data_IF_298982579184
#
_entry.id   IF_298982579184
#
_cell.length_a   1.000
_cell.length_b   1.000
_cell.length_c   1.000
_cell.angle_alpha   90.00
_cell.angle_beta   90.00
_cell.angle_gamma   90.00
#
_symmetry.space_group_name_H-M   'P 1'
#
loop_
_entity.id
_entity.type
_entity.pdbx_description
1 polymer ?
#
# COMPACT_ATOMS: atom_id res chain seq x y z
N UNK A 1 40.17 -11.09 12.26
CA UNK A 1 41.11 -12.10 11.40
C UNK A 1 39.79 -13.07 10.86
N UNK A 2 38.98 -12.95 11.90
CA UNK A 2 38.06 -13.71 12.08
C UNK A 2 36.73 -13.67 10.38
N UNK A 3 36.77 -12.44 10.16
CA UNK A 3 35.85 -11.86 8.87
C UNK A 3 36.49 -12.62 7.77
N UNK A 4 37.53 -12.77 7.67
CA UNK A 4 38.54 -12.98 6.16
C UNK A 4 38.94 -14.36 6.72
N UNK A 5 38.42 -15.01 7.27
CA UNK A 5 38.61 -16.56 7.25
C UNK A 5 37.31 -17.02 6.82
N UNK A 6 36.13 -16.65 7.54
CA UNK A 6 34.81 -16.96 6.70
C UNK A 6 34.50 -16.41 5.02
N UNK A 7 35.33 -15.57 4.95
CA UNK A 7 34.88 -15.17 3.57
C UNK A 7 35.56 -16.24 2.47
N UNK A 8 36.91 -16.82 3.07
CA UNK A 8 37.75 -17.97 2.83
C UNK A 8 36.96 -19.36 2.61
N UNK A 9 36.04 -19.51 3.88
CA UNK A 9 35.31 -20.96 4.18
C UNK A 9 34.12 -20.41 2.85
N UNK A 10 33.50 -19.13 2.56
CA UNK A 10 32.74 -19.24 1.92
C UNK A 10 32.92 -19.50 0.42
N UNK A 11 33.62 -18.57 0.06
CA UNK A 11 34.93 -19.25 -1.66
C UNK A 11 34.90 -20.24 -1.61
N UNK A 12 35.64 -21.08 -0.32
CA UNK A 12 35.92 -22.82 -0.59
C UNK A 12 34.74 -23.82 -0.26
N UNK A 13 33.93 -23.22 0.00
CA UNK A 13 32.19 -24.04 -0.46
C UNK A 13 32.03 -23.80 -1.72
N UNK A 14 31.82 -22.55 -2.25
CA UNK A 14 31.34 -21.72 -3.23
C UNK A 14 32.36 -22.50 -4.38
N UNK A 15 33.32 -23.01 -4.72
CA UNK A 15 34.08 -23.67 -5.25
C UNK A 15 33.98 -25.08 -5.54
N UNK A 16 34.11 -25.73 -4.58
CA UNK A 16 33.50 -26.85 -4.19
C UNK A 16 32.21 -27.44 -4.94
N UNK A 17 30.86 -26.71 -4.61
CA UNK A 17 29.80 -26.49 -5.39
C UNK A 17 30.01 -26.59 -7.02
N UNK A 18 30.70 -25.53 -7.55
CA UNK A 18 30.89 -25.89 -8.75
C UNK A 18 31.47 -26.74 -9.32
N UNK A 19 32.69 -26.97 -8.59
CA UNK A 19 33.22 -28.44 -9.17
C UNK A 19 32.84 -30.16 -8.71
N UNK A 20 31.72 -29.97 -7.93
CA UNK A 20 31.45 -31.47 -7.58
C UNK A 20 29.98 -31.95 -7.36
N UNK A 21 28.89 -30.72 -8.05
CA UNK A 21 27.57 -31.04 -7.85
C UNK A 21 27.36 -31.32 -9.07
N UNK A 22 26.28 -32.29 -8.79
CA UNK A 22 26.00 -33.28 -10.07
C UNK A 22 26.04 -32.92 -11.60
N UNK A 23 25.17 -31.81 -11.29
CA UNK A 23 24.58 -31.01 -12.39
C UNK A 23 25.52 -29.20 -12.85
N UNK A 24 25.96 -28.62 -13.14
CA UNK A 24 26.70 -27.82 -13.63
C UNK A 24 25.17 -26.42 -13.04
N UNK A 25 25.77 -25.53 -12.04
CA UNK A 25 25.12 -24.91 -11.47
C UNK A 25 25.10 -23.59 -12.51
N UNK A 26 24.30 -22.34 -11.96
CA UNK A 26 23.88 -21.57 -12.46
C UNK A 26 24.81 -20.77 -11.53
N UNK A 27 26.21 -20.15 -11.60
CA UNK A 27 27.07 -19.29 -10.81
C UNK A 27 26.38 -18.05 -9.81
N UNK A 28 25.59 -17.56 -10.93
CA UNK A 28 25.41 -15.93 -10.55
C UNK A 28 23.96 -16.09 -9.62
N UNK A 29 23.04 -17.31 -9.92
CA UNK A 29 21.87 -17.44 -9.15
C UNK A 29 22.38 -18.12 -7.43
N UNK A 30 23.38 -18.61 -7.82
CA UNK A 30 23.99 -19.08 -6.53
C UNK A 30 24.71 -17.87 -5.61
N UNK A 31 25.46 -16.97 -6.31
CA UNK A 31 26.02 -16.09 -5.38
C UNK A 31 24.40 -15.04 -5.16
N UNK A 32 23.38 -14.75 -5.74
CA UNK A 32 22.19 -13.52 -5.43
C UNK A 32 21.72 -14.87 -4.38
N UNK A 33 21.78 -15.64 -4.57
CA UNK A 33 20.41 -16.87 -3.47
C UNK A 33 21.61 -16.59 -1.93
N UNK A 34 22.87 -16.46 -1.81
CA UNK A 34 23.70 -16.39 -0.73
C UNK A 34 23.75 -14.71 -0.28
N UNK A 35 23.33 -13.25 -1.45
CA UNK A 35 23.30 -12.01 -0.61
C UNK A 35 21.73 -12.41 -0.35
N UNK A 36 21.15 -12.56 -0.85
CA UNK A 36 19.21 -13.10 -0.17
C UNK A 36 19.68 -13.38 1.31
N UNK A 37 20.18 -14.72 1.46
CA UNK A 37 19.95 -15.06 2.52
C UNK A 37 21.18 -14.52 3.75
N UNK A 38 21.85 -13.74 3.57
CA UNK A 38 22.38 -12.82 4.26
C UNK A 38 21.74 -11.75 4.63
N UNK A 39 20.44 -11.00 4.14
CA UNK A 39 19.84 -10.07 4.01
C UNK A 39 18.84 -10.38 4.85
N UNK A 40 17.99 -11.14 4.69
CA UNK A 40 16.54 -12.21 4.83
C UNK A 40 17.22 -12.59 6.72
N UNK A 41 18.31 -13.32 6.82
CA UNK A 41 19.06 -13.56 8.17
C UNK A 41 18.62 -12.41 9.39
N UNK A 42 18.68 -10.81 8.77
CA UNK A 42 18.70 -9.65 9.60
C UNK A 42 17.28 -9.47 10.22
N UNK A 43 16.42 -9.58 9.68
CA UNK A 43 14.66 -9.09 9.49
C UNK A 43 13.89 -9.64 8.06
N UNK A 44 12.47 -9.93 8.65
CA UNK A 44 11.28 -10.26 7.43
C UNK A 44 11.68 -9.51 6.23
N UNK A 45 11.92 -8.15 6.67
CA UNK A 45 11.80 -7.05 5.57
C UNK A 45 12.98 -6.81 4.68
N UNK A 46 14.11 -6.85 5.22
CA UNK A 46 15.28 -6.98 4.16
C UNK A 46 15.70 -7.94 3.02
N UNK A 47 16.25 -7.41 2.27
CA UNK A 47 16.09 -8.40 1.05
C UNK A 47 17.17 -7.75 -0.25
N UNK A 48 17.38 -8.13 -1.47
CA UNK A 48 17.58 -8.59 -2.50
C UNK A 48 16.79 -8.05 -3.49
N UNK A 49 16.75 -7.12 -3.97
CA UNK A 49 15.78 -6.24 -5.72
C UNK A 49 16.50 -6.63 -6.24
N UNK A 50 16.83 -7.63 -7.35
CA UNK A 50 16.88 -7.76 -8.61
C UNK A 50 16.79 -6.53 -9.42
N UNK A 51 17.15 -6.38 -10.67
CA UNK A 51 16.88 -5.09 -11.31
C UNK A 51 15.56 -5.17 -12.10
N UNK A 52 15.26 -6.10 -12.35
CA UNK A 52 13.29 -5.86 -12.10
C UNK A 52 12.29 -6.08 -11.34
N UNK A 53 12.40 -6.84 -10.42
CA UNK A 53 12.02 -6.16 -8.95
C UNK A 53 12.58 -5.08 -8.48
N UNK A 54 13.34 -4.11 -8.86
CA UNK A 54 13.44 -2.96 -8.49
C UNK A 54 13.12 -2.14 -9.05
N UNK A 55 12.36 -1.97 -10.47
CA UNK A 55 11.94 -1.83 -11.57
C UNK A 55 10.49 -1.46 -11.40
N UNK A 56 9.78 -3.15 -10.37
CA UNK A 56 8.93 -2.63 -10.30
C UNK A 56 8.31 -2.09 -9.02
N UNK A 57 8.96 -2.19 -7.93
CA UNK A 57 9.19 -1.27 -6.75
C UNK A 57 9.33 -0.18 -7.30
N UNK A 58 9.61 0.65 -7.83
CA UNK A 58 9.69 1.52 -8.39
C UNK A 58 8.28 2.23 -8.75
N UNK A 59 7.94 1.62 -10.02
CA UNK A 59 6.19 1.81 -10.42
C UNK A 59 5.26 1.29 -9.09
N UNK A 60 5.43 0.76 -8.37
CA UNK A 60 4.43 0.62 -7.24
C UNK A 60 4.61 1.80 -6.37
N UNK A 61 5.66 2.13 -6.17
CA UNK A 61 5.82 3.54 -4.86
C UNK A 61 5.52 4.25 -5.77
N UNK A 62 5.57 5.25 -6.96
CA UNK A 62 5.24 6.26 -7.87
C UNK A 62 3.44 6.14 -7.86
N UNK A 63 2.99 4.49 -7.78
CA UNK A 63 1.40 4.36 -8.20
C UNK A 63 1.38 4.76 -9.33
N UNK A 64 2.40 4.87 -10.25
CA UNK A 64 2.03 4.57 -11.61
C UNK A 64 3.00 4.02 -12.49
N UNK A 65 2.70 3.65 -14.24
CA UNK A 65 3.38 2.86 -14.85
C UNK A 65 2.78 3.09 -16.28
N UNK A 66 3.98 2.93 -17.23
CA UNK A 66 3.91 2.90 -18.43
C UNK A 66 2.54 1.75 -19.06
N UNK A 67 1.66 2.21 -19.61
CA UNK A 67 0.67 1.36 -20.70
C UNK A 67 -0.55 1.77 -20.88
N UNK A 68 -1.64 1.08 -21.44
CA UNK A 68 -2.50 1.49 -21.86
C UNK A 68 -3.72 2.25 -21.24
N UNK A 69 -3.72 1.95 -19.68
CA UNK A 69 -5.06 2.25 -18.46
C UNK A 69 -6.43 1.05 -18.90
N UNK A 70 -5.54 -0.30 -18.84
CA UNK A 70 -7.00 -0.61 -19.41
C UNK A 70 -7.47 -2.12 -17.98
N UNK A 71 -8.37 -2.02 -17.01
CA UNK A 71 -8.39 -2.85 -16.24
C UNK A 71 -8.87 -4.44 -16.91
N UNK A 72 -8.62 -5.17 -17.15
CA UNK A 72 -8.82 -6.56 -18.23
C UNK A 72 -8.66 -7.72 -16.79
N UNK A 73 -8.98 -8.93 -17.17
CA UNK A 73 -9.38 -10.35 -16.45
C UNK A 73 -9.31 -11.21 -17.83
N UNK A 74 -8.24 -12.57 -17.34
CA UNK A 74 -8.63 -13.74 -18.04
C UNK A 74 -10.32 -14.19 -17.77
N UNK A 75 -11.05 -14.70 -18.60
CA UNK A 75 -11.87 -15.64 -18.84
C UNK A 75 -12.19 -16.09 -19.51
N UNK A 76 -11.71 -17.44 -19.46
CA UNK A 76 -12.28 -18.48 -20.57
C UNK A 76 -11.15 -18.74 -21.35
N UNK A 77 -9.88 -18.13 -21.47
CA UNK A 77 -8.51 -18.35 -21.51
C UNK A 77 -8.59 -17.33 -22.90
N UNK A 78 -9.62 -16.11 -22.69
CA UNK A 78 -9.23 -14.99 -23.85
C UNK A 78 -9.16 -13.87 -22.56
N UNK A 79 -8.49 -12.62 -23.04
CA UNK A 79 -8.45 -11.85 -22.06
C UNK A 79 -9.50 -10.58 -22.59
N UNK A 80 -10.43 -10.21 -21.38
CA UNK A 80 -11.60 -9.38 -21.29
C UNK A 80 -11.15 -8.21 -20.47
N UNK A 81 -11.34 -6.94 -21.66
CA UNK A 81 -11.61 -5.75 -20.60
C UNK A 81 -12.92 -5.67 -19.37
N UNK A 82 -12.46 -5.48 -18.54
CA UNK A 82 -13.62 -5.23 -17.59
C UNK A 82 -13.77 -3.63 -17.63
N UNK A 83 -13.03 -2.60 -17.87
CA UNK A 83 -12.71 -1.04 -18.30
C UNK A 83 -12.56 -0.60 -18.81
N UNK A 84 -12.05 0.37 -19.33
CA UNK A 84 -10.96 1.57 -19.63
C UNK A 84 -11.38 2.39 -18.56
N UNK A 85 -9.60 2.90 -17.92
CA UNK A 85 -9.75 3.48 -16.92
C UNK A 85 -9.69 5.23 -17.97
N UNK A 86 -11.04 5.93 -17.59
CA UNK A 86 -10.84 7.20 -17.94
C UNK A 86 -9.73 7.48 -18.08
N UNK A 87 -9.77 9.21 -18.78
CA UNK A 87 -8.67 9.82 -19.45
C UNK A 87 -7.62 9.04 -20.05
N UNK A 88 -7.22 7.80 -20.25
CA UNK A 88 -6.06 7.02 -20.19
C UNK A 88 -6.26 6.72 -22.28
N UNK A 89 -5.21 6.30 -22.72
CA UNK A 89 -5.17 5.75 -24.25
C UNK A 89 -5.79 5.09 -24.50
N UNK A 90 -6.32 3.81 -24.02
CA UNK A 90 -7.44 2.65 -24.10
C UNK A 90 -8.87 3.36 -24.06
N UNK A 91 -9.20 4.11 -22.96
CA UNK A 91 -10.65 4.94 -23.40
C UNK A 91 -10.61 6.17 -24.82
N UNK A 92 -9.41 6.93 -24.90
CA UNK A 92 -9.43 7.77 -25.29
C UNK A 92 -9.69 7.12 -27.12
N UNK A 93 -9.00 5.59 -27.29
CA UNK A 93 -9.21 5.06 -28.66
C UNK A 93 -10.50 4.34 -28.54
N UNK A 94 -11.18 4.49 -27.87
CA UNK A 94 -12.43 3.84 -28.00
C UNK A 94 -12.42 2.24 -27.25
N UNK A 95 -11.89 2.01 -26.32
CA UNK A 95 -12.11 0.53 -25.95
C UNK A 95 -13.59 0.26 -25.58
N UNK A 96 -13.80 -0.19 -25.17
CA UNK A 96 -14.84 -0.64 -24.17
C UNK A 96 -15.01 -1.76 -23.11
N UNK A 97 -15.63 -2.02 -22.66
CA UNK A 97 -15.98 -2.64 -21.15
C UNK A 97 -16.37 -3.95 -22.41
N UNK A 98 -16.52 -5.49 -22.02
CA UNK A 98 -16.36 -6.50 -22.35
C UNK A 98 -15.97 -6.62 -24.15
N UNK A 99 -14.76 -5.78 -24.18
CA UNK A 99 -14.55 -6.13 -25.60
C UNK A 99 -13.05 -7.33 -25.21
N UNK A 100 -13.06 -8.46 -26.37
CA UNK A 100 -11.73 -9.64 -25.92
C UNK A 100 -10.92 -9.21 -26.88
N UNK A 101 -9.47 -8.96 -25.69
CA UNK A 101 -8.48 -8.74 -26.85
C UNK A 101 -7.87 -10.14 -27.26
N UNK A 102 -7.75 -10.12 -28.23
CA UNK A 102 -7.00 -11.70 -29.26
C UNK A 102 -5.79 -11.56 -29.54
N UNK A 103 -5.11 -10.25 -30.24
CA UNK A 103 -3.77 -9.82 -30.05
C UNK A 103 -3.17 -9.14 -29.47
N UNK A 104 -2.04 -8.68 -29.32
CA UNK A 104 -1.12 -7.97 -28.90
C UNK A 104 0.35 -7.62 -30.19
N UNK A 105 0.47 -6.95 -30.87
CA UNK A 105 1.62 -6.42 -31.45
C UNK A 105 1.60 -7.50 -32.64
N UNK A 106 0.35 -8.12 -32.66
CA UNK A 106 0.36 -9.42 -33.87
C UNK A 106 0.69 -10.63 -33.38
N UNK A 107 0.96 -11.07 -32.10
CA UNK A 107 0.53 -11.91 -31.52
C UNK A 107 -0.71 -12.19 -30.72
N UNK A 108 -0.92 -13.83 -31.17
CA UNK A 108 -2.39 -14.08 -30.37
C UNK A 108 -1.98 -14.25 -28.93
N UNK A 109 -3.11 -13.90 -28.20
CA UNK A 109 -2.96 -13.89 -27.19
C UNK A 109 -3.11 -15.56 -26.35
N UNK A 110 -4.08 -15.80 -27.21
CA UNK A 110 -4.16 -17.26 -27.10
C UNK A 110 -3.46 -18.42 -26.14
N UNK A 111 -3.40 -18.97 -24.45
CA UNK A 111 -2.13 -19.58 -24.70
C UNK A 111 -1.42 -18.40 -23.22
N UNK A 112 -1.57 -17.38 -23.87
CA UNK A 112 -0.79 -16.46 -22.03
C UNK A 112 -1.31 -16.40 -21.45
N UNK A 113 -0.60 -16.60 -20.38
CA UNK A 113 -1.30 -15.89 -18.99
C UNK A 113 -1.70 -14.27 -18.93
N UNK A 114 -1.96 -14.25 -17.81
CA UNK A 114 -2.67 -12.48 -17.89
C UNK A 114 -1.16 -11.85 -17.45
N UNK A 115 -0.58 -12.32 -16.59
CA UNK A 115 0.41 -11.53 -16.25
C UNK A 115 2.12 -11.01 -17.65
N UNK A 116 1.68 -12.13 -18.76
CA UNK A 116 2.32 -12.32 -19.61
C UNK A 116 1.68 -11.12 -20.81
N UNK A 117 0.53 -11.03 -20.55
CA UNK A 117 -0.27 -10.00 -21.59
C UNK A 117 -0.35 -8.97 -21.02
N UNK A 118 0.22 -8.20 -19.73
CA UNK A 118 0.14 -7.11 -19.14
C UNK A 118 1.59 -6.59 -19.42
N UNK A 119 2.40 -7.58 -19.21
CA UNK A 119 3.86 -7.12 -19.31
C UNK A 119 3.82 -6.73 -21.31
N UNK A 120 3.37 -7.24 -21.93
CA UNK A 120 3.33 -7.23 -23.41
C UNK A 120 2.57 -5.62 -23.94
N UNK A 121 1.35 -5.30 -22.84
CA UNK A 121 0.38 -4.18 -23.04
C UNK A 121 1.31 -2.99 -22.32
N UNK A 122 2.06 -3.24 -21.09
CA UNK A 122 2.98 -2.05 -20.52
C UNK A 122 4.53 -2.30 -21.39
N UNK A 123 5.09 -1.22 -21.25
CA UNK A 123 6.29 -0.30 -21.85
C UNK A 123 6.63 0.81 -21.63
N UNK A 124 7.69 1.79 -22.01
CA UNK A 124 8.33 2.74 -21.77
C UNK A 124 7.39 3.73 -22.58
N UNK A 125 6.80 5.42 -22.08
CA UNK A 125 5.77 5.96 -22.52
C UNK A 125 6.46 6.69 -23.48
N UNK A 126 5.48 6.77 -24.63
CA UNK A 126 5.52 7.65 -25.98
C UNK A 126 5.74 6.22 -26.98
N UNK A 127 5.92 5.10 -26.20
CA UNK A 127 6.16 3.97 -26.99
C UNK A 127 4.78 3.29 -27.87
N UNK A 128 4.37 2.94 -29.01
CA UNK A 128 3.41 2.19 -29.71
C UNK A 128 2.98 0.89 -28.90
N UNK A 129 1.75 0.64 -29.51
CA UNK A 129 1.48 -0.46 -29.55
C UNK A 129 0.36 -0.71 -30.03
N UNK A 130 0.30 -2.53 -30.60
CA UNK A 130 -1.15 -2.40 -31.35
C UNK A 130 -1.73 -3.88 -30.92
N UNK A 131 -3.00 -3.65 -30.43
CA UNK A 131 -3.92 -3.93 -29.75
C UNK A 131 -4.86 -4.50 -31.08
N UNK A 132 -5.48 -5.43 -31.45
CA UNK A 132 -6.68 -6.21 -32.11
C UNK A 132 -7.88 -6.83 -30.65
N UNK A 133 -9.08 -6.45 -30.66
CA UNK A 133 -10.06 -6.83 -30.37
C UNK A 133 -11.07 -7.15 -31.07
N UNK A 134 -11.68 -8.24 -30.79
CA UNK A 134 -13.13 -8.94 -30.65
C UNK A 134 -14.07 -8.03 -30.27
N UNK A 135 -15.19 -7.61 -30.84
CA UNK A 135 -16.12 -6.48 -30.05
C UNK A 135 -17.57 -7.21 -30.15
N UNK A 136 -18.68 -7.76 -29.27
CA UNK A 136 -19.79 -8.65 -29.35
C UNK A 136 -20.68 -7.53 -30.84
N UNK A 137 -21.25 -7.85 -31.87
CA UNK A 137 -21.69 -6.99 -32.56
C UNK A 137 -21.18 -6.18 -33.51
N UNK A 138 -20.00 -6.26 -33.53
CA UNK A 138 -18.96 -6.26 -34.54
C UNK A 138 -18.80 -7.28 -35.61
N UNK A 139 -18.65 -6.98 -36.79
CA UNK A 139 -18.66 -8.72 -37.43
C UNK A 139 -16.90 -8.83 -37.83
N UNK A 140 -16.34 -7.97 -38.06
CA UNK A 140 -14.82 -7.91 -37.98
C UNK A 140 -13.87 -7.51 -36.71
N UNK A 141 -12.70 -8.24 -36.21
CA UNK A 141 -11.97 -7.55 -35.37
C UNK A 141 -11.62 -6.16 -35.84
N UNK A 142 -11.34 -5.24 -34.41
CA UNK A 142 -11.16 -3.77 -34.42
C UNK A 142 -9.69 -3.81 -33.92
N UNK A 143 -8.97 -2.95 -34.72
CA UNK A 143 -7.27 -2.83 -34.50
C UNK A 143 -6.94 -1.47 -33.90
N UNK A 144 -6.43 -1.30 -32.76
CA UNK A 144 -6.33 0.28 -32.10
C UNK A 144 -4.68 0.13 -31.93
N UNK A 145 -4.20 1.07 -32.75
CA UNK A 145 -2.65 2.14 -32.48
C UNK A 145 -2.53 2.54 -31.41
N UNK A 146 -2.25 1.99 -30.42
CA UNK A 146 -2.43 2.80 -29.30
C UNK A 146 -0.45 3.54 -28.50
N UNK A 147 -0.73 4.83 -28.08
CA UNK A 147 0.60 5.32 -27.11
C UNK A 147 0.26 5.06 -26.33
N UNK A 148 1.48 4.30 -25.54
CA UNK A 148 1.74 4.21 -24.44
C UNK A 148 1.66 5.64 -23.46
N UNK A 149 1.23 5.89 -22.69
CA UNK A 149 1.11 6.90 -21.36
C UNK A 149 1.53 6.44 -19.98
N UNK A 150 1.48 7.56 -18.75
CA UNK A 150 1.76 7.82 -17.49
C UNK A 150 0.28 7.15 -17.30
N UNK A 151 -0.11 5.98 -16.65
CA UNK A 151 -1.07 4.95 -15.84
C UNK A 151 -1.16 5.68 -14.83
N UNK A 152 -1.98 6.16 -13.87
CA UNK A 152 -2.35 6.38 -12.21
C UNK A 152 -3.15 5.68 -11.68
N UNK A 153 -2.31 4.72 -10.83
CA UNK A 153 -3.99 4.09 -9.88
C UNK A 153 -3.97 5.09 -9.18
N UNK A 154 -5.46 4.99 -8.34
CA UNK A 154 -6.14 6.07 -7.89
C UNK A 154 -5.43 5.50 -6.29
N UNK A 155 -5.08 5.96 -5.39
CA UNK A 155 -4.61 5.41 -4.48
C UNK A 155 -5.66 5.86 -3.28
N UNK A 156 -6.23 6.94 -3.55
CA UNK A 156 -7.60 7.03 -2.75
C UNK A 156 -8.74 7.03 -3.86
N UNK A 157 -9.91 6.65 -2.82
CA UNK A 157 -11.31 6.55 -3.33
C UNK A 157 -12.59 7.20 -2.07
N UNK A 158 -13.27 7.65 -2.53
CA UNK A 158 -14.42 8.36 -2.13
C UNK A 158 -15.44 8.39 -1.71
N UNK A 159 -16.94 8.52 -1.10
CA UNK A 159 -18.01 7.92 -1.20
C UNK A 159 -18.86 9.06 0.10
N UNK A 160 -19.64 9.88 -0.63
CA UNK A 160 -20.65 10.26 0.47
C UNK A 160 -21.68 8.99 1.02
N UNK A 161 -21.65 8.98 2.46
CA UNK A 161 -23.09 8.61 2.92
C UNK A 161 -23.24 8.88 3.62
N UNK A 162 -24.62 10.10 3.29
CA UNK A 162 -25.14 11.16 3.66
C UNK A 162 -24.67 12.28 3.72
N UNK A 163 -24.54 12.43 5.02
CA UNK A 163 -23.68 14.12 5.19
C UNK A 163 -22.42 13.66 5.64
N UNK A 164 -21.69 12.41 5.56
CA UNK A 164 -20.64 11.70 6.04
C UNK A 164 -19.49 11.16 5.05
N UNK A 165 -18.49 11.97 4.75
CA UNK A 165 -17.36 11.72 4.33
C UNK A 165 -16.57 10.43 4.08
N UNK A 166 -16.74 9.17 3.35
CA UNK A 166 -15.87 8.37 3.51
C UNK A 166 -14.36 8.61 2.51
N UNK A 167 -13.04 8.38 2.93
CA UNK A 167 -12.00 8.50 1.66
C UNK A 167 -11.13 7.20 2.11
N UNK A 168 -11.27 6.11 0.93
CA UNK A 168 -10.55 4.74 1.06
C UNK A 168 -8.72 5.04 1.29
N UNK A 169 -7.85 5.32 1.73
CA UNK A 169 -6.66 5.15 1.41
C UNK A 169 -5.82 3.93 1.73
N UNK A 170 -5.84 3.33 -0.10
CA UNK A 170 -5.25 1.82 -0.18
C UNK A 170 -4.33 1.36 -0.20
N UNK A 171 -3.03 2.55 -0.43
CA UNK A 171 -1.87 2.55 -0.51
C UNK A 171 -1.24 4.01 -0.55
N UNK A 172 -0.08 3.91 0.49
CA UNK A 172 0.71 5.45 0.32
C UNK A 172 1.97 5.31 -0.84
N UNK A 173 1.55 5.74 -1.97
CA UNK A 173 1.90 5.93 -2.91
C UNK A 173 2.25 7.27 -3.39
N UNK A 174 2.73 7.75 -4.17
CA UNK A 174 3.31 9.04 -4.38
C UNK A 174 2.06 9.57 -4.76
N UNK A 175 1.22 9.44 -5.48
CA UNK A 175 -0.11 9.62 -5.59
C UNK A 175 -1.42 9.89 -4.30
N UNK A 176 -0.53 9.25 -3.17
CA UNK A 176 -1.48 9.21 -1.34
C UNK A 176 -2.15 10.83 -1.16
N UNK A 177 -0.68 11.84 -1.26
CA UNK A 177 -1.54 12.86 -0.76
C UNK A 177 -2.48 13.44 -1.70
N UNK A 178 -2.09 14.01 -3.03
CA UNK A 178 -2.74 14.40 -4.01
C UNK A 178 -4.36 13.71 -4.15
N UNK A 179 -4.00 12.54 -3.68
CA UNK A 179 -5.74 11.94 -4.19
C UNK A 179 -6.50 12.51 -2.56
N UNK A 180 -5.81 12.57 -1.08
CA UNK A 180 -6.76 12.85 -0.24
C UNK A 180 -7.14 14.44 -0.71
N UNK A 181 -6.30 15.23 -1.48
CA UNK A 181 -6.74 16.47 -2.10
C UNK A 181 -7.64 16.75 -2.67
N UNK A 182 -7.59 16.05 -3.65
CA UNK A 182 -8.30 15.83 -4.79
C UNK A 182 -9.66 15.15 -4.47
N UNK A 183 -10.04 14.15 -3.29
CA UNK A 183 -10.89 13.59 -2.61
C UNK A 183 -11.56 14.98 -2.21
N UNK A 184 -11.05 15.73 -1.03
CA UNK A 184 -11.51 16.72 -0.32
C UNK A 184 -12.19 17.85 -0.97
N UNK A 185 -11.08 18.24 -2.58
CA UNK A 185 -12.40 18.96 -3.37
C UNK A 185 -13.56 18.27 -3.93
N UNK A 186 -13.37 17.61 -4.62
CA UNK A 186 -14.45 16.58 -5.46
C UNK A 186 -15.79 16.84 -4.25
N UNK A 187 -15.31 16.01 -2.67
CA UNK A 187 -16.87 16.57 -1.68
C UNK A 187 -17.26 17.64 -1.37
N UNK A 188 -16.21 18.48 -1.49
CA UNK A 188 -17.04 19.58 -1.06
C UNK A 188 -17.59 20.10 -2.26
N UNK A 189 -17.18 20.37 -3.64
CA UNK A 189 -18.01 20.43 -5.07
C UNK A 189 -19.45 19.91 -4.60
N UNK A 190 -19.18 18.38 -4.58
CA UNK A 190 -20.66 17.64 -4.63
C UNK A 190 -21.52 18.20 -3.78
N UNK A 191 -21.20 19.00 -2.25
CA UNK A 191 -21.87 19.40 -1.32
C UNK A 191 -22.05 20.93 -1.59
N UNK A 192 -21.82 21.46 -2.61
CA UNK A 192 -22.00 22.96 -2.79
C UNK A 192 -20.97 23.86 -1.87
N UNK A 193 -19.91 23.50 -1.76
CA UNK A 193 -18.80 24.06 -1.14
C UNK A 193 -19.34 24.04 0.36
N UNK A 194 -20.07 22.89 1.39
CA UNK A 194 -20.45 23.11 2.77
C UNK A 194 -19.65 21.85 2.96
N UNK A 195 -18.95 21.76 3.94
CA UNK A 195 -18.19 21.01 4.97
C UNK A 195 -19.11 19.78 5.87
N UNK A 196 -18.18 18.23 5.71
CA UNK A 196 -19.54 17.36 5.32
C UNK A 196 -19.40 17.75 6.99
N UNK A 197 -20.27 16.09 7.60
CA UNK A 197 -20.48 15.91 9.25
C UNK A 197 -19.89 15.88 9.62
N UNK A 198 -18.88 14.51 8.57
CA UNK A 198 -17.30 13.80 9.46
C UNK A 198 -16.87 13.34 8.40
N UNK A 199 -15.55 13.02 8.30
CA UNK A 199 -14.65 12.41 8.04
C UNK A 199 -14.49 10.90 8.31
N UNK A 200 -14.62 9.37 7.23
CA UNK A 200 -13.74 8.88 7.79
C UNK A 200 -12.75 8.34 6.88
N UNK A 201 -11.77 8.36 7.09
CA UNK A 201 -9.98 7.89 6.87
C UNK A 201 -10.28 6.39 6.95
N UNK A 202 -10.23 5.45 5.84
CA UNK A 202 -10.21 4.40 5.92
C UNK A 202 -9.04 3.62 5.81
N UNK A 203 -8.06 3.08 6.30
CA UNK A 203 -6.85 2.89 6.19
C UNK A 203 -6.79 1.22 6.33
N UNK A 204 -8.27 0.60 6.57
CA UNK A 204 -7.97 -1.42 6.49
C UNK A 204 -7.64 -1.30 5.29
N UNK A 205 -6.76 -2.79 5.37
CA UNK A 205 -6.17 -3.27 4.82
C UNK A 205 -5.14 -3.13 3.68
N UNK A 206 -4.74 -1.48 4.55
CA UNK A 206 -3.46 -0.60 4.28
C UNK A 206 -2.14 -1.00 4.28
N UNK A 207 -1.07 -1.81 3.56
CA UNK A 207 0.02 -1.92 4.03
C UNK A 207 0.96 -1.09 4.64
N UNK A 208 0.79 0.06 4.10
CA UNK A 208 1.55 1.40 4.05
C UNK A 208 2.26 1.72 2.46
N UNK A 209 3.42 1.92 2.69
CA UNK A 209 3.93 2.63 1.86
C UNK A 209 5.26 3.65 1.86
N UNK A 210 5.13 4.85 1.00
CA UNK A 210 6.14 6.19 1.60
C UNK A 210 5.99 6.42 2.77
N UNK A 211 7.06 6.65 3.05
CA UNK A 211 6.88 7.75 4.75
C UNK A 211 6.58 9.25 4.60
N UNK A 212 7.14 9.66 3.78
CA UNK A 212 7.03 11.00 3.56
C UNK A 212 5.79 11.41 3.19
N UNK A 213 5.01 10.03 2.22
CA UNK A 213 3.34 10.25 1.84
C UNK A 213 2.66 10.29 3.18
N UNK A 214 2.83 9.75 4.01
CA UNK A 214 2.18 9.43 5.52
C UNK A 214 2.49 10.34 6.49
N UNK A 215 3.57 11.18 6.49
CA UNK A 215 3.97 13.00 6.57
C UNK A 215 2.73 13.43 5.76
N UNK A 216 2.90 14.01 4.93
CA UNK A 216 1.46 14.82 4.28
C UNK A 216 0.53 14.36 4.55
N UNK A 217 -0.02 12.77 4.17
CA UNK A 217 -1.49 12.74 4.46
C UNK A 217 -2.15 13.12 6.09
N UNK A 218 -1.17 12.86 6.82
CA UNK A 218 -1.23 13.43 8.01
C UNK A 218 -1.28 15.01 8.53
N UNK A 219 -0.86 15.51 7.77
CA UNK A 219 -0.27 16.87 7.92
C UNK A 219 -1.35 17.46 6.81
N UNK A 220 -2.55 17.17 6.04
CA UNK A 220 -3.58 17.68 5.50
C UNK A 220 -4.95 17.83 6.68
N UNK A 221 -4.52 16.97 8.07
CA UNK A 221 -5.49 16.98 8.92
C UNK A 221 -4.79 17.44 10.01
N UNK A 222 -3.63 18.29 10.15
CA UNK A 222 -3.28 18.40 11.34
C UNK A 222 -2.50 19.88 11.40
N UNK A 223 -2.48 20.83 11.92
CA UNK A 223 -2.11 22.09 11.69
C UNK A 223 -0.48 22.50 12.57
N UNK A 224 -0.03 21.51 13.38
CA UNK A 224 1.07 21.65 14.14
C UNK A 224 1.57 20.33 14.99
N UNK A 225 2.60 19.89 14.74
CA UNK A 225 3.11 18.92 15.60
C UNK A 225 3.87 17.73 15.05
N UNK A 226 4.57 16.76 15.52
CA UNK A 226 5.32 15.44 15.43
C UNK A 226 4.38 14.79 14.74
N UNK A 227 4.40 14.58 13.74
CA UNK A 227 3.64 13.30 12.85
C UNK A 227 4.71 12.08 13.15
N UNK A 228 5.89 12.10 13.02
CA UNK A 228 6.61 10.47 12.99
C UNK A 228 8.04 10.90 13.78
N UNK A 229 8.61 10.26 14.56
CA UNK A 229 9.78 10.04 14.57
C UNK A 229 10.63 8.98 14.43
N UNK A 230 11.73 9.48 13.60
CA UNK A 230 12.52 7.86 13.21
C UNK A 230 13.75 7.89 14.30
N UNK A 231 14.25 7.05 14.59
CA UNK A 231 15.56 6.56 15.24
C UNK A 231 16.17 5.69 14.66
N UNK A 232 17.55 5.66 14.06
CA UNK A 232 18.48 4.83 13.56
C UNK A 232 19.60 4.66 14.43
N UNK A 233 20.52 4.04 13.82
CA UNK A 233 21.95 3.62 14.50
C UNK A 233 22.86 4.50 14.55
N UNK A 234 22.47 5.86 13.86
CA UNK A 234 23.56 6.82 13.56
C UNK A 234 22.31 8.33 13.32
N UNK A 235 23.02 9.38 13.89
CA UNK A 235 22.42 10.87 14.40
C UNK A 235 21.59 10.85 12.83
N UNK A 236 22.33 10.55 11.86
CA UNK A 236 21.73 10.84 10.21
C UNK A 236 20.81 10.02 9.95
N UNK A 237 20.71 8.90 10.59
CA UNK A 237 19.30 8.02 10.34
C UNK A 237 18.18 8.55 11.22
N UNK A 238 18.33 9.04 12.33
CA UNK A 238 17.31 9.51 13.06
C UNK A 238 16.99 11.08 12.40
N UNK A 239 15.54 11.20 12.20
CA UNK A 239 14.76 12.61 12.25
C UNK A 239 13.00 12.76 12.98
N UNK A 240 12.80 14.07 12.44
CA UNK A 240 11.28 14.44 13.24
C UNK A 240 10.59 14.85 12.29
N UNK A 241 9.55 14.43 11.91
CA UNK A 241 8.59 14.87 11.28
C UNK A 241 7.32 15.52 11.67
N UNK A 242 7.39 16.50 11.05
CA UNK A 242 6.80 18.36 11.73
C UNK A 242 5.72 18.68 10.63
N UNK A 243 4.32 17.92 10.65
CA UNK A 243 3.33 19.02 10.50
C UNK A 243 3.62 20.81 10.66
N UNK A 244 2.45 20.76 9.34
CA UNK A 244 2.71 22.60 9.24
C UNK A 244 1.63 22.80 9.09
N UNK A 245 1.08 24.30 9.35
CA UNK A 245 -0.28 25.16 8.81
C UNK A 245 -0.26 24.77 7.37
N UNK A 246 -1.54 24.55 6.75
CA UNK A 246 -1.79 25.06 5.07
C UNK A 246 -3.31 25.43 4.94
N UNK A 247 -3.51 25.32 3.78
CA UNK A 247 -4.99 25.98 3.57
C UNK A 247 -5.92 24.10 3.46
N UNK A 248 -5.42 23.61 3.55
CA UNK A 248 -6.27 22.20 3.42
C UNK A 248 -6.83 21.84 4.88
N UNK A 249 -5.77 21.90 5.66
CA UNK A 249 -5.82 21.48 7.48
C UNK A 249 -6.98 22.67 7.79
N UNK A 250 -6.73 23.87 7.30
CA UNK A 250 -7.68 24.74 7.78
C UNK A 250 -8.73 24.56 7.43
N UNK A 251 -9.09 24.20 6.57
CA UNK A 251 -10.91 23.49 5.90
C UNK A 251 -11.53 22.69 6.59
N UNK A 252 -10.26 21.59 6.80
CA UNK A 252 -10.82 20.17 8.02
C UNK A 252 -10.85 20.53 9.44
N UNK A 253 -10.29 21.87 10.05
CA UNK A 253 -10.10 21.47 11.62
C UNK A 253 -11.09 21.58 12.37
N UNK A 254 -12.56 22.18 12.02
CA UNK A 254 -13.76 21.73 12.45
C UNK A 254 -14.29 20.20 11.91
N UNK A 255 -13.87 19.29 11.18
CA UNK A 255 -14.71 18.69 10.71
C UNK A 255 -14.68 17.55 11.91
N UNK A 256 -14.95 17.00 12.42
CA UNK A 256 -15.33 15.68 13.10
C UNK A 256 -14.65 14.00 12.03
N UNK A 257 -12.83 13.76 13.25
CA UNK A 257 -12.70 12.82 12.18
C UNK A 257 -13.02 11.18 12.86
N UNK A 258 -12.84 10.25 12.39
CA UNK A 258 -12.71 8.47 12.58
C UNK A 258 -11.72 8.03 11.53
N UNK A 259 -10.50 7.11 12.04
CA UNK A 259 -10.05 6.26 11.19
C UNK A 259 -10.16 4.97 11.72
N UNK A 260 -10.59 4.36 10.20
CA UNK A 260 -10.58 3.25 10.17
C UNK A 260 -9.04 2.24 10.36
N UNK A 261 -8.94 1.24 11.17
CA UNK A 261 -7.71 0.55 11.63
C UNK A 261 -8.11 -1.26 11.46
N UNK A 262 -7.61 -1.83 10.73
CA UNK A 262 -7.35 -3.39 10.97
C UNK A 262 -6.32 -4.39 10.71
N UNK A 263 -6.07 -5.24 11.46
CA UNK A 263 -4.83 -6.16 11.05
C UNK A 263 -4.07 -6.35 10.10
N UNK A 264 -4.71 -5.39 9.07
CA UNK A 264 -3.87 -5.43 7.20
C UNK A 264 -3.49 -3.57 7.18
N UNK A 265 -3.71 -3.05 8.24
CA UNK A 265 -2.93 -1.41 8.59
C UNK A 265 -1.47 -1.52 9.11
N UNK A 266 -0.60 -1.44 8.09
CA UNK A 266 0.74 -1.12 8.57
C UNK A 266 1.30 -0.22 8.13
N UNK A 267 2.63 -0.08 8.37
CA UNK A 267 3.73 0.72 8.64
C UNK A 267 3.38 2.14 8.65
N UNK A 268 3.23 2.93 7.59
CA UNK A 268 2.50 4.45 6.99
C UNK A 268 1.55 4.16 7.00
N UNK A 269 0.50 3.44 7.32
CA UNK A 269 -0.93 3.56 7.75
C UNK A 269 -1.18 3.49 9.53
N UNK A 270 0.05 3.10 10.39
CA UNK A 270 0.18 3.39 11.83
C UNK A 270 0.91 4.42 11.67
N UNK A 271 1.89 5.47 11.08
CA UNK A 271 1.92 6.46 11.49
C UNK A 271 0.77 7.55 11.27
N UNK A 272 0.06 7.44 9.99
CA UNK A 272 -1.31 8.37 10.15
C UNK A 272 -1.83 7.92 11.09
N UNK A 273 -2.54 7.14 11.68
CA UNK A 273 -3.51 6.74 12.49
C UNK A 273 -2.96 6.86 14.06
N UNK A 274 -1.47 6.71 14.40
CA UNK A 274 -0.66 6.71 15.28
C UNK A 274 -0.85 8.13 15.62
N UNK A 275 -0.43 9.02 14.55
CA UNK A 275 -0.22 10.80 14.52
C UNK A 275 -1.53 11.38 14.97
N UNK A 276 -2.31 10.99 13.84
CA UNK A 276 -3.91 11.31 14.33
C UNK A 276 -4.37 11.07 15.57
N UNK A 277 -4.40 9.87 16.64
CA UNK A 277 -4.45 9.77 17.55
C UNK A 277 -3.80 10.37 19.37
N UNK A 278 -2.33 10.26 18.42
CA UNK A 278 -1.84 10.89 19.75
C UNK A 278 -1.84 12.49 20.07
N UNK A 279 -2.86 13.29 18.41
CA UNK A 279 -2.79 14.52 18.42
C UNK A 279 -4.71 14.88 19.22
N UNK A 280 -5.34 13.40 19.41
CA UNK A 280 -6.47 13.69 19.60
C UNK A 280 -7.61 14.54 17.81
N UNK A 281 -6.82 14.25 17.26
CA UNK A 281 -7.28 14.96 15.94
C UNK A 281 -8.39 13.69 15.47
N UNK A 282 -8.07 12.54 15.62
CA UNK A 282 -9.27 12.01 15.01
C UNK A 282 -9.23 10.53 16.84
N UNK A 283 -10.66 9.82 16.41
CA UNK A 283 -10.92 8.80 17.05
C UNK A 283 -10.76 7.73 16.45
N UNK A 284 -10.06 6.69 16.55
CA UNK A 284 -9.22 5.41 15.60
C UNK A 284 -10.79 4.37 16.33
N UNK A 285 -11.18 3.82 15.48
CA UNK A 285 -12.02 2.46 15.36
C UNK A 285 -11.85 1.30 14.52
N UNK A 286 -11.84 0.32 15.02
CA UNK A 286 -11.58 -1.17 14.23
C UNK A 286 -10.49 -2.15 15.35
N UNK A 287 -9.81 -2.71 15.27
CA UNK A 287 -9.01 -3.34 15.51
C UNK A 287 -7.62 -2.98 15.81
N UNK A 288 -6.95 -3.82 16.47
CA UNK A 288 -5.34 -3.38 16.51
C UNK A 288 -4.36 -4.00 14.78
N UNK A 289 -3.47 -2.84 14.91
CA UNK A 289 -2.81 -2.49 13.40
C UNK A 289 -1.59 -3.82 13.37
N UNK A 290 -1.14 -3.87 12.80
CA UNK A 290 -0.01 -4.66 12.04
C UNK A 290 1.32 -5.14 12.92
N UNK A 291 1.31 -3.97 13.45
CA UNK A 291 3.22 -3.49 14.03
C UNK A 291 4.09 -3.54 13.76
N UNK A 292 4.32 -3.20 12.30
CA UNK A 292 5.37 -3.04 11.65
C UNK A 292 5.77 -1.01 11.41
N UNK A 293 6.86 -1.28 12.40
CA UNK A 293 7.59 0.03 13.37
C UNK A 293 8.81 -0.11 13.12
N UNK A 294 9.49 -0.52 11.58
CA UNK A 294 10.74 -0.02 11.02
C UNK A 294 10.63 0.41 10.00
N UNK A 295 12.06 1.17 9.49
CA UNK A 295 12.15 1.95 8.53
C UNK A 295 13.18 0.99 7.48
N UNK A 296 12.33 0.98 6.27
CA UNK A 296 13.25 0.22 4.98
C UNK A 296 13.60 1.33 3.77
N UNK A 297 15.38 1.57 4.19
CA UNK A 297 15.79 2.21 2.53
C UNK A 297 15.91 1.25 1.64
N UNK A 298 15.85 1.83 0.23
CA UNK A 298 15.76 0.99 -1.27
C UNK A 298 17.47 1.66 -1.47
N UNK A 299 18.33 1.21 -1.00
CA UNK A 299 19.97 1.51 -1.41
C UNK A 299 20.03 1.32 -3.05
N UNK A 300 19.97 1.84 -4.17
CA UNK A 300 20.83 1.43 -5.22
C UNK A 300 21.83 1.07 -5.06
N UNK A 301 21.85 -0.32 -6.04
CA UNK A 301 23.28 -1.07 -6.52
C UNK A 301 23.22 -0.69 -7.91
N UNK A 302 23.50 -0.25 -8.81
CA UNK A 302 23.39 0.34 -10.09
C UNK A 302 23.08 -0.79 -10.68
N UNK A 303 23.40 -1.42 -11.89
CA UNK A 303 23.18 -1.87 -13.07
C UNK A 303 22.46 -3.35 -12.48
N UNK A 304 22.73 -3.50 -10.70
CA UNK A 304 22.54 -4.67 -10.05
C UNK A 304 21.32 -4.90 -9.37
N UNK A 305 20.45 -3.79 -9.61
CA UNK A 305 19.34 -3.37 -9.01
C UNK A 305 19.48 -2.62 -7.43
N UNK A 306 18.63 -3.40 -6.61
CA UNK A 306 18.68 -2.58 -5.34
C UNK A 306 18.96 -3.35 -4.13
N UNK A 307 19.13 -2.96 -2.91
CA UNK A 307 18.98 -3.64 -1.12
C UNK A 307 17.64 -3.20 -0.87
N UNK A 308 17.05 -3.48 -0.13
CA UNK A 308 16.20 -3.21 0.92
C UNK A 308 16.60 -3.25 1.87
N UNK A 309 17.14 -2.37 3.13
CA UNK A 309 17.87 -2.92 4.27
C UNK A 309 16.64 -1.94 5.57
N UNK A 310 16.64 -2.38 6.88
CA UNK A 310 16.11 -1.86 7.90
C UNK A 310 16.87 -0.94 8.40
N UNK A 311 16.93 0.80 8.44
CA UNK A 311 17.80 1.35 8.97
C UNK A 311 17.72 2.31 9.92
N UNK A 312 15.94 1.88 10.34
CA UNK A 312 16.07 2.77 11.52
C UNK A 312 14.54 2.40 12.18
N UNK A 313 13.89 2.60 13.18
CA UNK A 313 12.98 2.63 13.71
C UNK A 313 11.73 3.72 13.82
N UNK A 314 10.24 3.35 13.60
CA UNK A 314 9.59 4.63 13.65
C UNK A 314 8.90 5.00 15.43
N UNK A 315 8.23 6.22 15.64
CA UNK A 315 7.58 6.63 16.95
C UNK A 315 6.82 7.04 17.03
N UNK A 316 5.60 7.06 17.29
CA UNK A 316 4.38 8.42 17.45
C UNK A 316 4.71 8.92 18.20
N UNK A 317 4.00 10.09 17.87
CA UNK A 317 4.59 11.48 18.87
C UNK A 317 4.70 11.62 20.26
N UNK A 318 3.68 10.52 20.43
CA UNK A 318 3.91 10.70 22.26
C UNK A 318 5.10 9.20 22.40
N UNK A 319 5.91 9.06 21.58
CA UNK A 319 7.03 9.02 21.92
C UNK A 319 6.42 7.08 22.01
N UNK A 320 6.00 6.50 21.32
CA UNK A 320 5.15 5.02 21.44
C UNK A 320 6.08 4.34 20.27
N UNK A 321 6.62 3.00 21.06
CA UNK A 321 6.80 2.28 19.76
C UNK A 321 5.80 1.57 19.26
N UNK A 322 5.78 1.61 17.66
CA UNK A 322 5.28 0.35 17.31
C UNK A 322 5.71 -0.88 16.83
N UNK A 323 6.92 -1.05 16.77
CA UNK A 323 7.24 -2.35 16.19
C UNK A 323 6.87 -3.32 17.02
N UNK A 324 6.33 -4.78 16.51
CA UNK A 324 6.04 -5.99 17.00
C UNK A 324 4.53 -5.59 18.19
N UNK A 325 4.06 -4.35 18.49
CA UNK A 325 2.79 -4.12 18.90
C UNK A 325 1.56 -3.74 17.99
N UNK A 326 1.64 -2.50 17.09
CA UNK A 326 0.70 -1.90 16.85
C UNK A 326 0.49 -0.98 17.33
N UNK A 327 -0.74 -0.23 16.18
CA UNK A 327 -1.88 0.82 17.22
C UNK A 327 -3.05 0.31 17.42
N UNK A 328 -3.57 0.56 18.88
CA UNK A 328 -4.80 0.06 19.11
C UNK A 328 -5.63 1.05 19.37
N UNK A 329 -7.06 0.80 18.69
CA UNK A 329 -8.16 1.73 18.30
C UNK A 329 -8.24 2.31 19.69
N UNK A 330 -8.91 3.31 19.51
CA UNK A 330 -9.42 3.97 20.68
C UNK A 330 -10.71 3.28 21.00
N UNK A 331 -11.63 2.94 20.09
CA UNK A 331 -12.59 2.11 20.32
C UNK A 331 -12.00 0.72 19.39
N UNK A 332 -12.74 -0.40 20.32
CA UNK A 332 -12.54 -1.87 19.60
C UNK A 332 -14.05 -2.16 18.94
N UNK A 333 -14.16 -2.47 17.80
CA UNK A 333 -15.18 -2.85 17.21
C UNK A 333 -14.66 -4.02 15.97
N UNK A 334 -15.62 -4.87 16.53
CA UNK A 334 -14.93 -6.15 15.43
C UNK A 334 -15.99 -6.28 14.47
N UNK A 335 -15.50 -6.86 13.21
CA UNK A 335 -16.78 -7.53 12.06
C UNK A 335 -17.23 -8.76 12.51
N UNK A 336 -18.09 -8.55 11.73
CA UNK A 336 -18.85 -10.23 12.12
C UNK A 336 -18.73 -10.74 10.76
N UNK A 337 -18.04 -11.80 10.86
CA UNK A 337 -17.01 -12.65 9.82
C UNK A 337 -17.75 -13.67 9.42
N UNK A 338 -18.46 -13.40 7.89
CA UNK A 338 -19.21 -15.16 7.93
C UNK A 338 -18.45 -16.52 7.87
N UNK A 339 -19.36 -17.29 7.80
CA UNK A 339 -18.24 -18.85 8.24
C UNK A 339 -17.69 -18.95 7.57
N UNK A 340 -17.80 -19.08 6.51
CA UNK A 340 -16.28 -19.27 5.07
C UNK A 340 -15.39 -18.31 5.32
N UNK A 341 -15.48 -17.61 6.19
CA UNK A 341 -14.07 -16.57 6.36
C UNK A 341 -13.50 -17.12 7.32
N UNK A 342 -14.21 -17.23 8.83
CA UNK A 342 -13.57 -17.72 10.06
C UNK A 342 -12.43 -18.56 10.15
N UNK A 343 -11.28 -18.13 10.52
CA UNK A 343 -9.88 -18.69 10.75
C UNK A 343 -9.40 -18.22 9.64
N UNK A 344 -9.40 -17.55 8.52
CA UNK A 344 -8.76 -17.49 7.31
C UNK A 344 -8.69 -15.66 7.24
N UNK A 345 -9.73 -15.00 8.06
CA UNK A 345 -9.95 -13.71 8.32
C UNK A 345 -8.73 -12.88 9.27
N UNK A 346 -7.67 -13.73 10.25
CA UNK A 346 -7.19 -13.30 11.19
C UNK A 346 -5.76 -13.48 10.03
N UNK A 347 -5.06 -12.50 10.59
CA UNK A 347 -3.46 -12.57 10.20
C UNK A 347 -2.57 -12.88 11.18
N UNK A 348 -1.57 -13.12 10.80
CA UNK A 348 0.12 -13.20 11.55
C UNK A 348 0.46 -11.62 11.88
N UNK A 349 0.15 -10.88 12.99
CA UNK A 349 1.28 -9.79 12.97
C UNK A 349 2.88 -9.32 13.25
N UNK A 350 3.03 -8.36 13.05
CA UNK A 350 4.79 -8.40 12.92
C UNK A 350 5.25 -9.51 13.91
N UNK A 351 5.29 -9.08 15.14
CA UNK A 351 5.42 -10.43 16.23
C UNK A 351 5.35 -11.82 15.87
N UNK A 352 4.71 -12.16 15.43
CA UNK A 352 4.71 -13.90 14.57
C UNK A 352 5.25 -14.06 13.49
N UNK A 353 5.86 -13.00 12.94
CA UNK A 353 7.21 -13.03 11.73
C UNK A 353 8.19 -13.70 12.52
N UNK A 354 8.75 -14.89 11.37
CA UNK A 354 10.20 -15.42 11.56
C UNK A 354 11.14 -14.34 11.95
N UNK A 355 11.96 -14.06 12.19
CA UNK A 355 13.07 -13.41 12.36
C UNK A 355 12.61 -11.70 12.54
N UNK A 356 11.17 -11.69 13.20
CA UNK A 356 11.28 -10.09 13.49
C UNK A 356 12.04 -9.28 14.11
N UNK A 357 11.78 -8.42 13.97
CA UNK A 357 12.52 -7.46 14.47
C UNK A 357 11.85 -6.76 16.30
N UNK A 358 12.14 -7.10 17.48
CA UNK A 358 11.45 -6.94 18.92
C UNK A 358 11.57 -5.84 19.20
N UNK A 359 10.31 -5.60 19.69
CA UNK A 359 10.18 -4.12 20.55
C UNK A 359 10.89 -3.54 21.69
N UNK A 360 10.46 -2.59 22.31
CA UNK A 360 11.84 -1.87 23.28
C UNK A 360 11.34 -2.37 24.53
N UNK A 361 11.06 -3.65 24.82
CA UNK A 361 10.65 -4.16 26.18
C UNK A 361 8.96 -4.08 26.88
N UNK A 362 8.29 -3.77 25.41
CA UNK A 362 6.77 -4.02 26.18
C UNK A 362 6.13 -5.29 25.75
N UNK A 363 4.90 -5.85 26.25
CA UNK A 363 4.60 -7.40 26.23
C UNK A 363 4.24 -6.81 24.16
N UNK A 364 5.30 -7.66 23.65
CA UNK A 364 4.76 -7.82 22.23
C UNK A 364 3.18 -8.55 21.77
N UNK A 365 2.63 -7.99 20.79
CA UNK A 365 1.11 -8.12 20.08
C UNK A 365 1.43 -9.91 20.03
N UNK A 366 0.84 -11.13 20.96
CA UNK A 366 0.92 -12.44 20.87
C UNK A 366 0.05 -13.02 19.83
N UNK A 367 -0.89 -12.16 19.16
CA UNK A 367 -1.40 -12.87 17.78
C UNK A 367 -2.05 -11.68 16.77
N UNK A 368 -2.38 -11.37 15.53
CA UNK A 368 -2.75 -10.57 14.60
C UNK A 368 -4.22 -10.52 15.12
N UNK A 369 -4.69 -9.18 13.99
CA UNK A 369 -6.31 -9.13 14.52
C UNK A 369 -6.76 -9.45 12.85
N UNK A 370 -7.83 -9.62 12.50
CA UNK A 370 -8.93 -9.91 11.11
C UNK A 370 -8.68 -9.00 10.14
N UNK A 371 -8.54 -8.72 8.84
CA UNK A 371 -8.19 -8.23 7.87
C UNK A 371 -9.68 -8.49 7.36
N UNK A 372 -10.86 -9.03 7.51
CA UNK A 372 -12.29 -8.70 6.94
C UNK A 372 -12.60 -7.61 6.67
N UNK A 373 -13.13 -7.52 5.66
CA UNK A 373 -14.02 -5.91 5.33
C UNK A 373 -15.00 -6.37 4.15
N UNK A 374 -16.17 -6.56 4.65
CA UNK A 374 -17.79 -6.68 3.81
C UNK A 374 -17.69 -6.17 2.65
N UNK A 375 -18.02 -6.40 1.21
CA UNK A 375 -17.81 -5.57 0.07
C UNK A 375 -19.15 -4.97 0.04
N UNK A 376 -20.44 -4.96 0.27
CA UNK A 376 -21.35 -4.16 0.70
C UNK A 376 -21.37 -3.70 1.85
N UNK A 377 -21.49 -2.00 2.20
CA UNK A 377 -21.10 -1.06 3.00
C UNK A 377 -22.03 -1.74 4.03
N UNK A 378 -23.49 -1.76 3.90
CA UNK A 378 -24.34 -1.83 4.71
C UNK A 378 -24.22 -3.05 5.80
N UNK A 379 -23.42 -4.10 5.65
CA UNK A 379 -22.83 -5.29 6.14
C UNK A 379 -21.09 -5.34 6.80
N UNK A 380 -20.43 -3.66 6.55
CA UNK A 380 -19.49 -3.22 7.38
C UNK A 380 -19.57 -2.60 8.61
N UNK A 381 -19.79 -3.71 10.06
CA UNK A 381 -19.66 -3.05 11.24
C UNK A 381 -19.49 -1.88 11.66
N UNK A 382 -17.91 -2.34 11.11
CA UNK A 382 -16.95 -0.63 11.46
C UNK A 382 -17.17 0.66 11.07
N UNK A 383 -17.44 0.38 10.30
CA UNK A 383 -18.02 1.63 8.95
C UNK A 383 -19.31 2.06 9.36
N UNK A 384 -20.10 1.44 9.63
CA UNK A 384 -21.64 1.06 9.87
C UNK A 384 -21.57 2.08 11.77
N UNK A 385 -20.79 1.86 12.81
CA UNK A 385 -20.35 2.04 13.46
C UNK A 385 -19.57 3.46 13.66
N UNK A 386 -18.84 3.60 12.72
CA UNK A 386 -18.15 5.23 12.71
C UNK A 386 -19.55 6.11 12.24
N UNK A 387 -20.12 5.53 11.10
CA UNK A 387 -20.80 6.65 10.45
C UNK A 387 -22.21 7.02 11.74
N UNK A 388 -22.87 5.74 12.35
CA UNK A 388 -23.57 5.91 13.36
C UNK A 388 -23.01 7.14 14.60
N UNK A 389 -21.66 7.22 14.84
CA UNK A 389 -20.72 8.25 15.77
C UNK A 389 -20.64 9.45 15.18
N UNK A 390 -20.61 9.90 14.44
CA UNK A 390 -20.51 11.00 13.45
C UNK A 390 -22.05 11.58 13.50
N UNK A 391 -23.09 10.39 13.42
CA UNK A 391 -24.18 11.12 12.70
C UNK A 391 -24.90 11.44 14.51
N UNK A 392 -24.15 11.34 15.35
CA UNK A 392 -24.99 11.51 16.75
C UNK A 392 -25.88 10.50 17.08
N UNK A 393 -26.01 9.06 16.64
CA UNK A 393 -26.99 8.14 16.41
C UNK A 393 -25.81 7.06 18.20
N UNK A 394 -25.18 7.08 18.03
CA UNK A 394 -23.94 6.13 18.70
C UNK A 394 -22.98 7.42 19.95
N UNK A 395 -22.72 7.00 20.77
CA UNK A 395 -21.98 8.13 21.23
C UNK A 395 -20.81 7.19 22.05
N UNK A 396 -19.71 7.55 22.20
CA UNK A 396 -18.54 7.05 22.66
C UNK A 396 -17.65 8.42 23.54
N UNK A 397 -16.81 7.78 25.22
CA UNK A 397 -16.29 8.85 25.41
C UNK A 397 -14.87 9.19 24.82
N UNK A 398 -14.72 8.36 24.12
CA UNK A 398 -13.66 8.51 22.79
C UNK A 398 -14.00 9.64 21.87
N UNK A 399 -15.18 9.85 21.36
CA UNK A 399 -15.25 10.64 20.15
C UNK A 399 -16.20 11.93 20.47
N UNK A 400 -16.07 13.10 19.82
CA UNK A 400 -15.08 13.23 19.01
C UNK A 400 -13.97 13.54 20.50
N UNK A 401 -12.99 13.10 19.97
CA UNK A 401 -11.98 13.29 20.70
C UNK A 401 -11.32 14.71 21.15
N UNK A 402 -11.43 15.26 22.60
CA UNK A 402 -11.36 16.49 23.24
C UNK A 402 -9.74 16.54 23.33
N UNK A 403 -9.19 17.62 22.86
CA UNK A 403 -7.66 18.53 23.32
C UNK A 403 -8.04 18.97 24.94
N UNK A 404 -7.14 18.40 25.35
CA UNK A 404 -7.13 18.88 26.78
C UNK A 404 -7.04 20.61 26.75
#
# INVERSE_FOLDING_TARGET
MEIYADLNLFGEIFDRIRAEYVDPPDEEELIRAAIQGMLTSLDPHSGYLPPQDYDDTREDISGQFGGLGVEIIMEDQVIKVVSPIDDTPAARAGILSNDLIIEIDGQQVQGMTQDEAVEKMRGPVGTQVKITVFREGVSEPLEFELTRDTISLRAVRWSLEGDVAVLRLSRFTEQAFVGIERAIEDIYEERNGEAPKGIILDLRNNPGGLVTQSVYVADAFLNRGAVVLTRGRTESESDRYDSGPDPLDAKLADVPMVVLINGGSASASEIVAGALQDHKRATLVGTRSFGKGSVQSIISLGPDGAMRLTTARYYTPNNRSIQALGITPDIEVRQVVPEEFQGRDEIIGEAGLQGHITGDGEEEATVGSSVYVPAEKADDTQLQYAIRLINGEETHEAFPPKAE
#
